data_IF_328951035056
#
_entry.id   IF_328951035056
#
_cell.length_a   1.000
_cell.length_b   1.000
_cell.length_c   1.000
_cell.angle_alpha   90.00
_cell.angle_beta   90.00
_cell.angle_gamma   90.00
#
_symmetry.space_group_name_H-M   'P 1'
#
loop_
_entity.id
_entity.type
_entity.pdbx_description
1 polymer ?
#
# COMPACT_ATOMS: atom_id res chain seq x y z
N UNK A 1 -2.24 -18.68 12.06
CA UNK A 1 -1.24 -18.03 11.07
C UNK A 1 -1.54 -16.75 11.04
N UNK A 2 -0.45 -16.00 11.23
CA UNK A 2 -0.42 -14.15 10.55
C UNK A 2 0.15 -13.96 9.38
N UNK A 3 -1.07 -13.60 8.54
CA UNK A 3 -0.86 -13.53 6.83
C UNK A 3 0.29 -12.56 6.97
N UNK A 4 1.08 -12.40 5.93
CA UNK A 4 2.30 -11.91 5.30
C UNK A 4 1.84 -10.14 5.30
N UNK A 5 0.86 -10.36 4.43
CA UNK A 5 -0.46 -8.96 4.15
C UNK A 5 -0.81 -7.82 5.94
N UNK A 6 -1.00 -8.80 6.82
CA UNK A 6 -1.10 -8.05 8.08
C UNK A 6 0.57 -7.37 8.53
N UNK A 7 1.64 -7.87 8.22
CA UNK A 7 2.31 -7.54 8.66
C UNK A 7 2.95 -6.49 7.82
N UNK A 8 2.52 -5.87 6.96
CA UNK A 8 2.93 -4.76 5.41
C UNK A 8 2.42 -3.55 6.42
N UNK A 9 3.74 -2.04 6.66
CA UNK A 9 3.29 -0.90 7.04
C UNK A 9 2.92 -0.47 6.07
N UNK A 10 1.79 0.74 5.67
CA UNK A 10 1.62 1.85 5.04
C UNK A 10 1.53 2.84 5.46
N UNK A 11 2.56 3.58 5.55
CA UNK A 11 2.92 4.93 5.45
C UNK A 11 2.57 6.08 4.91
N UNK A 12 1.66 5.96 3.83
CA UNK A 12 1.31 6.69 2.91
C UNK A 12 0.65 6.54 1.86
N UNK A 13 -0.49 7.50 1.15
CA UNK A 13 -0.49 7.71 -0.37
C UNK A 13 0.07 8.95 -0.86
N UNK A 14 0.72 8.97 -1.83
CA UNK A 14 1.50 10.08 -2.68
C UNK A 14 0.65 10.65 -3.76
N UNK A 15 0.24 11.47 -4.08
CA UNK A 15 -0.44 12.02 -5.89
C UNK A 15 0.62 12.29 -6.55
N UNK A 16 0.77 11.26 -7.75
CA UNK A 16 2.03 12.26 -8.73
C UNK A 16 1.31 12.04 -10.14
N UNK A 17 0.72 13.57 -10.22
CA UNK A 17 0.23 13.99 -11.07
C UNK A 17 -1.66 13.35 -10.96
N UNK A 18 -1.86 12.19 -11.89
CA UNK A 18 -3.36 11.53 -11.99
C UNK A 18 -3.29 10.15 -11.15
N UNK A 19 -1.92 9.68 -10.61
CA UNK A 19 -1.87 8.72 -10.25
C UNK A 19 -1.76 8.66 -8.83
N UNK A 20 -2.31 8.01 -7.69
CA UNK A 20 -2.05 7.22 -6.65
C UNK A 20 -1.18 6.35 -6.25
N UNK A 21 -0.20 6.75 -5.44
CA UNK A 21 0.71 5.82 -5.78
C UNK A 21 0.88 5.24 -3.87
N UNK A 22 1.15 3.97 -3.36
CA UNK A 22 1.11 3.69 -1.84
C UNK A 22 2.99 4.09 -1.35
N UNK A 23 2.70 4.41 -0.07
CA UNK A 23 4.14 4.36 0.33
C UNK A 23 4.04 3.58 1.59
N UNK A 24 4.89 2.27 1.16
CA UNK A 24 4.85 0.74 2.05
C UNK A 24 5.66 0.57 2.28
N UNK A 25 6.00 -0.14 3.51
CA UNK A 25 7.23 -1.42 3.53
C UNK A 25 7.04 -2.84 3.98
N UNK A 26 7.21 -3.80 2.97
CA UNK A 26 6.88 -4.99 2.89
C UNK A 26 7.26 -5.60 4.00
N UNK A 27 7.27 -6.89 4.46
CA UNK A 27 7.33 -8.14 5.89
C UNK A 27 8.91 -8.06 5.11
N UNK A 28 10.13 -7.84 6.04
CA UNK A 28 11.71 -8.62 5.60
C UNK A 28 12.35 -7.09 4.95
N UNK A 29 11.28 -6.17 4.26
CA UNK A 29 12.00 -4.94 3.81
C UNK A 29 12.83 -3.90 4.99
N UNK A 30 13.87 -3.41 4.53
CA UNK A 30 14.62 -2.70 5.56
C UNK A 30 13.91 -1.33 5.43
N UNK A 31 13.67 -0.55 4.40
CA UNK A 31 13.27 0.55 4.03
C UNK A 31 11.44 0.56 3.83
N UNK A 32 10.78 1.46 3.69
CA UNK A 32 9.36 1.68 3.11
C UNK A 32 10.05 2.55 1.42
N UNK A 33 9.23 2.25 0.29
CA UNK A 33 9.22 2.43 -0.85
C UNK A 33 8.20 2.96 -1.16
N UNK A 34 7.91 3.73 -2.69
CA UNK A 34 6.68 4.44 -3.11
C UNK A 34 6.36 3.53 -4.97
N UNK A 35 5.09 2.90 -4.59
CA UNK A 35 4.53 1.72 -5.39
C UNK A 35 4.07 2.46 -5.75
N UNK A 36 3.10 1.97 -6.89
CA UNK A 36 2.29 2.03 -8.07
C UNK A 36 1.39 0.80 -7.93
N UNK A 37 -0.34 0.75 -7.97
CA UNK A 37 -0.96 -0.02 -8.34
C UNK A 37 -0.41 -1.09 -9.26
N UNK A 38 -0.32 -2.30 -9.02
CA UNK A 38 -0.10 -3.94 -9.75
C UNK A 38 1.33 -3.76 -9.30
N UNK A 39 2.02 -3.00 -8.69
CA UNK A 39 3.53 -3.47 -7.74
C UNK A 39 3.61 -4.20 -6.70
N UNK A 40 4.78 -5.24 -6.69
CA UNK A 40 4.81 -6.42 -5.53
C UNK A 40 5.62 -6.07 -4.33
N UNK A 41 4.99 -6.60 -3.12
CA UNK A 41 5.86 -6.14 -1.80
C UNK A 41 6.39 -7.99 -1.59
N UNK A 42 7.44 -8.39 -0.85
CA UNK A 42 7.24 -9.24 0.15
C UNK A 42 8.26 -10.21 -0.74
N UNK A 43 8.79 -9.61 -2.24
CA UNK A 43 9.58 -10.73 -2.85
C UNK A 43 8.30 -10.99 -4.13
N UNK A 44 7.43 -10.73 -4.24
CA UNK A 44 6.27 -11.14 -5.35
C UNK A 44 5.37 -11.51 -4.37
N UNK A 45 4.86 -11.66 -3.22
CA UNK A 45 4.33 -12.29 -2.39
C UNK A 45 2.76 -11.42 -2.40
N UNK A 46 2.99 -10.17 -2.27
CA UNK A 46 1.61 -9.31 -1.82
C UNK A 46 1.76 -8.48 -2.89
N UNK A 47 0.84 -8.32 -3.91
CA UNK A 47 0.43 -7.45 -5.00
C UNK A 47 -0.61 -6.14 -4.49
N UNK A 48 0.06 -4.94 -4.70
CA UNK A 48 -1.02 -3.71 -4.37
C UNK A 48 -1.48 -3.56 -5.37
N UNK A 49 -2.80 -3.72 -5.29
CA UNK A 49 -3.96 -3.76 -6.50
C UNK A 49 -4.56 -2.99 -6.87
N UNK A 50 -4.80 -1.80 -5.72
CA UNK A 50 -5.02 -0.57 -5.74
C UNK A 50 -5.13 -0.12 -4.57
N UNK A 51 -5.26 1.62 -5.03
CA UNK A 51 -5.68 2.49 -3.70
C UNK A 51 -7.45 3.07 -4.30
N UNK A 52 -7.81 3.16 -2.93
CA UNK A 52 -9.43 3.44 -3.39
C UNK A 52 -9.51 4.73 -2.47
N UNK A 53 -10.15 5.84 -2.59
CA UNK A 53 -10.70 6.99 -2.00
C UNK A 53 -12.32 6.72 -1.48
N UNK A 54 -11.47 6.14 -0.02
CA UNK A 54 -12.59 6.26 0.69
C UNK A 54 -13.62 7.18 1.42
N UNK A 55 -13.76 8.22 0.81
CA UNK A 55 -14.16 9.58 1.63
C UNK A 55 -12.87 10.15 2.08
N UNK A 56 -12.36 10.61 3.38
CA UNK A 56 -11.41 11.46 3.42
C UNK A 56 -9.74 10.74 3.50
N UNK A 57 -9.98 9.46 3.65
CA UNK A 57 -8.91 8.50 3.91
C UNK A 57 -8.55 7.84 2.79
N UNK A 58 -7.28 7.40 2.38
CA UNK A 58 -7.12 6.66 1.00
C UNK A 58 -7.30 5.24 1.81
N UNK A 59 -7.83 3.99 1.52
CA UNK A 59 -7.91 2.77 1.49
C UNK A 59 -6.75 2.28 0.54
N UNK A 60 -6.03 1.26 0.45
CA UNK A 60 -5.04 0.54 -0.03
C UNK A 60 -5.46 -0.95 -0.03
N UNK A 61 -5.75 -1.27 -1.37
CA UNK A 61 -5.89 -3.03 -1.61
C UNK A 61 -4.50 -4.45 -1.65
N UNK A 62 -4.63 -4.61 -1.14
CA UNK A 62 -3.61 -5.66 -1.04
C UNK A 62 -4.26 -7.34 -1.01
N UNK A 63 -3.43 -8.06 -2.57
CA UNK A 63 -3.20 -9.23 -2.19
C UNK A 63 -2.61 -10.08 -2.16
N UNK A 64 -2.77 -11.30 -1.15
CA UNK A 64 -1.77 -12.39 -0.72
C UNK A 64 -2.40 -13.52 -1.42
N UNK A 65 -2.07 -14.52 -1.98
CA UNK A 65 -2.33 -16.13 -2.31
C UNK A 65 -3.83 -15.72 -2.89
N UNK A 66 -4.50 -14.45 -3.48
CA UNK A 66 -6.01 -14.42 -4.27
C UNK A 66 -6.68 -13.78 -2.90
N UNK A 67 -6.69 -13.41 -1.62
CA UNK A 67 -7.44 -12.93 -0.58
C UNK A 67 -7.05 -11.47 -0.82
N UNK A 68 -8.10 -11.02 -0.72
CA UNK A 68 -8.25 -9.02 -1.07
C UNK A 68 -8.29 -8.92 0.59
N UNK A 69 -7.31 -8.24 0.76
CA UNK A 69 -7.60 -7.65 2.20
C UNK A 69 -7.02 -5.72 2.27
N UNK A 70 -8.20 -5.26 2.78
CA UNK A 70 -7.90 -3.75 2.76
C UNK A 70 -7.00 -3.22 3.63
N UNK A 71 -6.36 -2.54 3.53
CA UNK A 71 -4.80 -2.07 4.79
C UNK A 71 -5.83 -0.46 4.73
N UNK A 72 -6.44 0.42 5.78
CA UNK A 72 -5.71 1.82 5.54
C UNK A 72 -4.61 2.33 6.15
N UNK A 73 -3.81 3.71 5.62
CA UNK A 73 -3.02 4.43 5.85
C UNK A 73 -2.54 4.75 7.74
N UNK A 74 -1.59 3.51 7.92
CA UNK A 74 -1.53 3.98 9.26
C UNK A 74 0.22 5.16 9.50
N UNK A 75 -0.83 6.57 9.62
CA UNK A 75 0.13 7.79 9.90
C UNK A 75 0.19 7.93 8.21
N UNK A 76 -0.51 9.42 8.26
CA UNK A 76 -0.21 10.39 6.93
C UNK A 76 -0.37 10.69 5.91
N UNK A 77 -1.27 11.59 6.23
CA UNK A 77 -2.12 12.09 5.05
C UNK A 77 -2.09 12.28 3.61
N UNK A 78 -2.53 11.65 2.56
CA UNK A 78 -2.43 12.15 0.84
C UNK A 78 -1.01 13.42 1.17
N UNK A 79 -0.08 12.82 0.74
CA UNK A 79 1.14 13.69 0.38
C UNK A 79 0.85 14.21 -1.27
N UNK A 80 0.34 15.43 -1.59
CA UNK A 80 0.51 16.09 -2.85
C UNK A 80 1.63 16.81 -2.95
N UNK A 81 2.71 15.69 -3.53
CA UNK A 81 3.71 16.84 -4.13
C UNK A 81 3.58 17.31 -5.42
N UNK A 82 3.47 18.47 -5.38
CA UNK A 82 3.26 19.36 -7.05
C UNK A 82 4.40 19.52 -7.70
#
# INVERSE_FOLDING_TARGET
MVSLVDQVEITGVAQVGNQLLVVARGPGESSARTLAPGSYLASGRILVKAVRQAGKEPVVVLVENGVETLRSVSGQRAMSMR
#
